data_IF_397757981162
#
_entry.id   IF_397757981162
#
_cell.length_a   1.000
_cell.length_b   1.000
_cell.length_c   1.000
_cell.angle_alpha   90.00
_cell.angle_beta   90.00
_cell.angle_gamma   90.00
#
_symmetry.space_group_name_H-M   'P 1'
#
loop_
_entity.id
_entity.type
_entity.pdbx_description
1 polymer ?
#
# COMPACT_ATOMS: atom_id res chain seq x y z
N UNK A 1 31.17 1.48 -17.95
CA UNK A 1 30.01 2.22 -16.99
C UNK A 1 29.55 1.73 -16.21
N UNK A 2 30.38 2.35 -14.96
CA UNK A 2 29.44 1.60 -13.80
C UNK A 2 28.16 1.57 -13.27
N UNK A 3 27.04 1.15 -13.37
CA UNK A 3 25.61 1.37 -13.17
C UNK A 3 25.63 1.85 -11.59
N UNK A 4 25.47 2.83 -11.08
CA UNK A 4 25.37 3.19 -9.59
C UNK A 4 23.76 2.15 -9.36
N UNK A 5 23.88 1.19 -8.63
CA UNK A 5 22.43 0.53 -8.45
C UNK A 5 22.34 1.94 -7.55
N UNK A 6 20.92 2.51 -7.45
CA UNK A 6 20.73 3.40 -6.13
C UNK A 6 19.58 2.36 -5.57
N UNK A 7 20.21 3.11 -4.44
CA UNK A 7 19.83 1.85 -3.11
C UNK A 7 18.02 2.15 -3.91
N UNK A 8 16.83 1.20 -3.20
CA UNK A 8 15.98 0.95 -3.50
C UNK A 8 15.28 2.37 -2.28
N UNK A 9 14.84 3.12 -2.74
CA UNK A 9 13.88 4.08 -2.00
C UNK A 9 12.64 3.83 -1.43
N UNK A 10 12.77 3.86 0.38
CA UNK A 10 11.09 3.49 0.95
C UNK A 10 10.59 5.07 1.86
N UNK A 11 10.30 5.75 1.51
CA UNK A 11 9.97 7.08 2.03
C UNK A 11 8.00 6.79 2.03
N UNK A 12 8.02 8.05 3.06
CA UNK A 12 6.87 8.08 3.60
C UNK A 12 6.54 9.58 3.80
N UNK A 13 5.92 10.53 3.47
CA UNK A 13 5.33 11.77 3.58
C UNK A 13 3.94 12.37 3.83
N UNK A 14 4.00 13.49 4.53
CA UNK A 14 2.60 14.00 4.69
C UNK A 14 2.22 14.54 3.72
N UNK A 15 0.57 14.46 3.10
CA UNK A 15 0.15 15.77 2.31
C UNK A 15 0.76 17.06 3.14
N UNK A 16 1.00 18.09 1.98
CA UNK A 16 1.01 19.51 2.71
C UNK A 16 -0.22 20.28 3.42
N UNK A 17 -1.28 19.59 2.42
CA UNK A 17 -2.65 20.65 2.56
C UNK A 17 -3.57 19.87 2.94
N UNK A 18 -4.64 20.14 4.36
CA UNK A 18 -6.32 19.55 4.44
C UNK A 18 -6.98 18.93 3.49
N UNK A 19 -6.46 19.65 2.18
CA UNK A 19 -7.43 19.40 1.18
C UNK A 19 -7.98 17.92 0.87
N UNK A 20 -8.95 17.41 0.59
CA UNK A 20 -9.95 16.37 0.26
C UNK A 20 -8.39 15.61 -0.63
N UNK A 21 -7.92 14.30 -0.37
CA UNK A 21 -7.15 13.60 -1.76
C UNK A 21 -8.19 13.14 -2.69
N UNK A 22 -7.24 13.49 -3.82
CA UNK A 22 -8.36 12.79 -4.98
C UNK A 22 -6.90 12.48 -5.97
N UNK A 23 -7.33 11.71 -6.79
CA UNK A 23 -6.72 10.43 -8.12
C UNK A 23 -7.39 11.38 -9.57
N UNK A 24 -6.18 11.90 -10.28
CA UNK A 24 -6.98 12.38 -11.35
C UNK A 24 -6.39 11.22 -12.34
N UNK A 25 -7.26 10.81 -13.28
CA UNK A 25 -7.18 9.62 -14.19
C UNK A 25 -6.61 10.14 -15.71
N UNK A 26 -5.63 10.51 -16.03
CA UNK A 26 -4.97 10.93 -17.35
C UNK A 26 -5.54 10.24 -18.77
N UNK A 27 -5.99 10.86 -19.89
CA UNK A 27 -6.36 10.12 -21.20
C UNK A 27 -4.87 9.60 -21.76
N UNK A 28 -4.06 9.72 -20.79
CA UNK A 28 -2.59 9.29 -21.56
C UNK A 28 -2.85 7.70 -21.75
N UNK A 29 -2.94 7.30 -23.05
CA UNK A 29 -2.45 6.02 -23.29
C UNK A 29 -1.12 5.21 -22.83
N UNK A 30 -1.21 3.93 -22.17
CA UNK A 30 -0.17 3.57 -21.50
C UNK A 30 1.08 3.61 -23.19
N UNK A 31 1.95 3.18 -23.27
CA UNK A 31 2.82 2.84 -24.39
C UNK A 31 2.91 1.35 -24.96
N UNK A 32 2.90 1.09 -25.84
CA UNK A 32 2.61 -0.29 -26.28
C UNK A 32 3.66 -1.09 -25.81
N UNK A 33 3.39 -2.49 -25.15
CA UNK A 33 4.29 -3.43 -25.16
C UNK A 33 5.46 -3.72 -25.97
N UNK A 34 6.65 -3.55 -25.45
CA UNK A 34 7.74 -4.31 -26.12
C UNK A 34 7.59 -5.32 -26.14
N UNK A 35 8.37 -6.41 -27.40
CA UNK A 35 8.27 -7.99 -27.74
C UNK A 35 9.41 -8.35 -26.40
N UNK A 36 10.26 -7.37 -25.40
CA UNK A 36 10.38 -7.99 -24.39
C UNK A 36 10.07 -8.13 -22.96
N UNK A 37 8.87 -6.96 -22.98
CA UNK A 37 7.93 -7.01 -21.91
C UNK A 37 6.86 -8.21 -22.04
N UNK A 38 6.41 -8.61 -23.07
CA UNK A 38 5.41 -9.66 -23.73
C UNK A 38 6.40 -11.02 -23.32
N UNK A 39 7.49 -11.48 -23.75
CA UNK A 39 8.09 -12.56 -23.59
C UNK A 39 8.39 -12.78 -22.00
N UNK A 40 8.96 -12.05 -21.43
CA UNK A 40 8.72 -11.76 -19.77
C UNK A 40 7.48 -11.87 -19.16
N UNK A 41 6.41 -11.55 -19.59
CA UNK A 41 5.30 -11.83 -18.80
C UNK A 41 4.48 -13.14 -19.02
N UNK A 42 4.81 -13.32 -20.31
CA UNK A 42 4.75 -15.21 -20.83
C UNK A 42 5.44 -15.75 -20.04
N UNK A 43 6.31 -15.55 -19.41
CA UNK A 43 7.73 -16.41 -18.76
C UNK A 43 6.59 -16.50 -16.82
N UNK A 44 6.44 -15.50 -16.45
CA UNK A 44 5.30 -15.20 -15.72
C UNK A 44 4.17 -15.80 -15.50
N UNK A 45 3.45 -16.04 -16.16
CA UNK A 45 2.24 -16.65 -17.06
C UNK A 45 2.52 -18.41 -16.82
N UNK A 46 3.60 -18.58 -17.33
CA UNK A 46 4.23 -19.56 -17.11
C UNK A 46 4.17 -20.33 -15.96
N UNK A 47 4.75 -19.61 -14.93
CA UNK A 47 5.39 -19.94 -13.73
C UNK A 47 4.34 -20.03 -12.94
N UNK A 48 3.30 -19.38 -12.62
CA UNK A 48 1.95 -18.77 -12.11
C UNK A 48 0.78 -18.56 -12.88
N UNK A 49 0.02 -19.83 -13.46
CA UNK A 49 -1.45 -19.16 -14.25
C UNK A 49 -2.58 -18.48 -13.40
N UNK A 50 -2.30 -18.24 -12.23
CA UNK A 50 -3.33 -17.64 -11.57
C UNK A 50 -2.74 -16.23 -11.92
N UNK A 51 -1.72 -15.53 -12.37
CA UNK A 51 -1.64 -14.26 -12.76
C UNK A 51 -2.26 -13.97 -13.71
N UNK A 52 -3.14 -12.68 -13.99
CA UNK A 52 -3.83 -12.00 -14.38
C UNK A 52 -3.52 -10.57 -15.44
N UNK A 53 -3.61 -10.24 -16.20
CA UNK A 53 -3.47 -9.14 -17.27
C UNK A 53 -4.42 -7.91 -16.88
N UNK A 54 -4.71 -7.70 -15.76
CA UNK A 54 -5.65 -6.75 -15.46
C UNK A 54 -5.45 -5.24 -15.58
N UNK A 55 -6.22 -4.09 -15.73
CA UNK A 55 -5.86 -2.39 -15.80
C UNK A 55 -5.43 -2.46 -14.19
N UNK A 56 -4.89 -1.25 -14.23
CA UNK A 56 -4.37 -0.71 -13.00
C UNK A 56 -4.15 0.90 -13.56
N UNK A 57 -4.06 1.48 -12.11
CA UNK A 57 -3.78 2.98 -12.14
C UNK A 57 -1.84 2.93 -11.72
N UNK A 58 -1.32 3.70 -12.90
CA UNK A 58 -0.08 3.59 -12.77
C UNK A 58 0.11 5.53 -12.65
N UNK A 59 0.75 5.36 -11.42
CA UNK A 59 1.74 7.02 -11.07
C UNK A 59 1.97 7.83 -11.86
N UNK A 60 1.93 9.01 -12.25
CA UNK A 60 2.61 9.73 -13.01
C UNK A 60 3.01 10.97 -12.17
N UNK A 61 2.58 11.32 -11.29
CA UNK A 61 3.24 12.59 -10.68
C UNK A 61 1.97 12.44 -9.51
N UNK A 62 2.83 13.26 -7.87
CA UNK A 62 1.86 13.61 -6.58
C UNK A 62 1.99 14.91 -6.43
N UNK A 63 1.21 15.57 -6.24
CA UNK A 63 0.94 16.65 -5.95
C UNK A 63 0.72 16.82 -4.46
N UNK A 64 1.47 17.18 -3.65
CA UNK A 64 1.40 16.83 -1.83
C UNK A 64 1.02 18.37 -1.68
N UNK A 65 1.07 19.85 -2.14
CA UNK A 65 -0.04 20.86 -2.08
C UNK A 65 -1.02 21.04 -1.97
N UNK A 66 -1.91 20.00 -3.13
CA UNK A 66 -2.91 19.61 -3.50
C UNK A 66 -3.51 18.80 -3.24
N UNK A 67 -2.81 17.27 -2.30
CA UNK A 67 -3.24 16.08 -2.29
C UNK A 67 -3.74 15.35 -3.48
N UNK A 68 -3.25 15.44 -4.26
CA UNK A 68 -3.50 15.00 -5.78
C UNK A 68 -2.92 14.13 -6.62
N UNK A 69 -3.07 13.00 -7.05
CA UNK A 69 -2.26 11.74 -7.31
C UNK A 69 -2.65 11.76 -8.72
N UNK A 70 -1.69 11.98 -9.95
CA UNK A 70 -2.50 12.62 -11.24
C UNK A 70 -2.14 10.44 -11.44
N UNK A 71 -2.63 9.66 -12.55
CA UNK A 71 -2.43 8.57 -12.86
C UNK A 71 -2.65 8.55 -14.40
N UNK A 72 -2.14 7.27 -14.95
CA UNK A 72 -3.04 6.81 -16.45
C UNK A 72 -3.27 5.43 -16.05
N UNK A 73 -4.12 5.04 -16.74
CA UNK A 73 -4.64 3.47 -17.02
C UNK A 73 -3.29 3.00 -17.54
N UNK A 74 -3.28 1.81 -16.85
CA UNK A 74 -2.32 1.30 -17.55
C UNK A 74 -2.12 -1.07 -17.09
N UNK A 75 -1.20 -1.98 -16.84
CA UNK A 75 -2.23 -3.17 -17.01
C UNK A 75 -1.15 -3.18 -16.13
N UNK A 76 -1.20 -4.95 -15.21
CA UNK A 76 -0.24 -5.41 -14.48
C UNK A 76 1.05 -6.23 -14.59
N UNK A 77 0.74 -6.51 -16.06
CA UNK A 77 1.53 -7.57 -17.04
C UNK A 77 3.16 -6.59 -17.01
N UNK A 78 2.89 -5.11 -17.13
CA UNK A 78 4.05 -3.68 -16.94
C UNK A 78 4.68 -3.86 -15.82
N UNK A 79 3.80 -3.66 -14.89
CA UNK A 79 4.42 -3.93 -13.26
C UNK A 79 4.95 -4.83 -12.55
N UNK A 80 4.61 -6.16 -13.67
CA UNK A 80 4.87 -7.14 -12.81
C UNK A 80 6.37 -7.77 -13.55
N UNK A 81 6.43 -7.66 -14.58
CA UNK A 81 7.80 -7.69 -15.08
C UNK A 81 9.13 -6.98 -14.72
N UNK A 82 8.85 -5.57 -13.77
CA UNK A 82 9.90 -5.29 -13.35
C UNK A 82 10.23 -6.18 -11.62
N UNK A 83 11.57 -6.11 -11.65
CA UNK A 83 12.49 -5.22 -12.21
C UNK A 83 13.42 -5.80 -12.74
N UNK A 84 13.24 -6.86 -13.75
CA UNK A 84 14.19 -6.84 -14.78
C UNK A 84 14.04 -5.98 -16.14
N UNK A 85 13.22 -5.78 -15.83
CA UNK A 85 12.81 -4.71 -17.45
C UNK A 85 11.76 -3.24 -16.81
N UNK A 86 12.92 -1.99 -16.59
CA UNK A 86 12.01 -0.87 -16.68
C UNK A 86 10.90 -0.64 -17.56
N UNK A 87 9.58 -0.31 -16.81
CA UNK A 87 8.64 -0.01 -17.52
C UNK A 87 7.94 1.29 -17.11
N UNK A 88 8.88 1.75 -16.09
CA UNK A 88 8.14 3.08 -15.66
C UNK A 88 6.90 3.14 -14.84
N UNK A 89 6.29 1.95 -14.38
CA UNK A 89 4.87 1.78 -13.68
C UNK A 89 5.09 1.90 -12.26
N UNK A 90 4.29 2.48 -11.54
CA UNK A 90 4.44 2.36 -10.23
C UNK A 90 2.66 1.81 -10.35
N UNK A 91 2.67 1.29 -9.47
CA UNK A 91 0.85 1.62 -8.96
C UNK A 91 0.51 1.94 -7.89
N UNK A 92 -0.93 3.03 -8.18
CA UNK A 92 -1.13 4.10 -7.34
C UNK A 92 -2.34 2.86 -6.31
N UNK A 93 -2.13 2.81 -4.92
CA UNK A 93 -2.86 1.89 -3.79
C UNK A 93 -3.38 2.75 -2.76
N UNK A 94 -3.96 1.91 -1.87
CA UNK A 94 -4.17 2.28 -0.84
C UNK A 94 -3.91 1.73 0.10
N UNK A 95 -3.77 2.19 1.46
CA UNK A 95 -2.91 1.19 2.93
C UNK A 95 -3.99 1.89 4.00
N UNK A 96 -4.36 1.18 5.01
CA UNK A 96 -5.16 1.40 6.47
C UNK A 96 -4.36 1.45 7.06
N UNK A 97 -3.75 2.42 8.31
CA UNK A 97 -3.44 2.92 9.72
C UNK A 97 -4.21 2.29 10.12
N UNK A 98 -4.59 1.56 10.65
CA UNK A 98 -5.78 1.04 11.64
C UNK A 98 -4.99 1.51 13.07
N UNK A 99 -5.95 2.04 13.64
CA UNK A 99 -5.60 1.82 15.15
C UNK A 99 -6.67 1.78 16.29
N UNK A 100 -6.59 1.39 17.26
CA UNK A 100 -7.58 1.21 18.20
C UNK A 100 -7.05 1.46 19.54
N UNK A 101 -7.63 2.00 20.67
CA UNK A 101 -7.46 2.71 22.10
C UNK A 101 -8.20 1.59 22.67
N UNK A 102 -6.86 1.10 23.96
CA UNK A 102 -7.18 0.34 25.38
C UNK A 102 -7.90 1.34 26.35
N UNK A 103 -8.12 0.31 27.32
CA UNK A 103 -9.52 1.06 28.85
C UNK A 103 -8.36 2.10 29.32
N UNK A 104 -6.92 1.67 29.22
CA UNK A 104 -5.91 2.52 29.90
C UNK A 104 -5.61 4.02 28.76
N UNK A 105 -6.55 4.18 27.91
CA UNK A 105 -6.05 5.24 26.66
C UNK A 105 -5.03 5.34 25.82
N UNK A 106 -4.41 3.80 25.77
CA UNK A 106 -2.88 3.62 25.17
C UNK A 106 -3.43 3.21 23.66
N UNK A 107 -2.69 4.27 22.98
CA UNK A 107 -3.13 3.85 21.70
C UNK A 107 -2.40 2.64 20.90
N UNK A 108 -2.81 1.49 20.06
CA UNK A 108 -2.46 0.40 19.46
C UNK A 108 -2.74 0.41 17.66
N UNK A 109 -1.86 -0.73 17.15
CA UNK A 109 -2.07 -0.28 16.00
C UNK A 109 -2.02 -1.52 15.20
N UNK A 110 -2.75 -2.09 14.30
CA UNK A 110 -2.40 -3.56 13.39
C UNK A 110 -1.45 -3.55 12.70
N UNK A 111 -1.29 -4.77 12.83
CA UNK A 111 0.19 -5.54 12.20
C UNK A 111 -0.66 -6.65 11.34
N UNK A 112 -0.62 -6.85 9.55
CA UNK A 112 -0.56 -7.84 9.57
C UNK A 112 0.65 -8.34 8.81
N UNK A 113 1.03 -10.12 8.88
CA UNK A 113 1.43 -10.73 8.61
C UNK A 113 1.42 -11.10 7.22
N UNK A 114 2.12 -11.10 6.48
CA UNK A 114 1.58 -11.39 4.73
C UNK A 114 1.72 -13.03 4.71
N UNK A 115 1.46 -13.34 3.67
CA UNK A 115 0.73 -14.67 3.45
C UNK A 115 2.47 -15.06 2.09
N UNK A 116 3.01 -16.47 2.59
CA UNK A 116 4.46 -17.01 1.88
C UNK A 116 3.66 -17.00 0.39
N UNK A 117 2.37 -16.91 0.10
CA UNK A 117 1.75 -16.70 -1.31
C UNK A 117 1.70 -15.57 -1.85
N UNK A 118 1.83 -14.64 -1.27
CA UNK A 118 2.08 -13.50 -1.83
C UNK A 118 3.17 -12.98 -2.60
N UNK A 119 2.86 -12.40 -3.91
CA UNK A 119 3.96 -11.96 -4.99
C UNK A 119 5.33 -11.05 -4.33
N UNK A 120 5.35 -10.82 -3.26
CA UNK A 120 6.33 -8.92 -2.68
C UNK A 120 6.09 -9.71 -1.33
N UNK A 121 7.05 -9.65 -0.44
CA UNK A 121 7.13 -9.44 0.77
C UNK A 121 6.53 -10.45 1.40
N UNK A 122 6.54 -11.88 0.94
CA UNK A 122 6.32 -13.09 1.69
C UNK A 122 6.73 -12.96 3.16
N UNK A 123 5.70 -13.73 3.88
CA UNK A 123 5.73 -13.75 5.41
C UNK A 123 6.88 -12.43 6.20
N UNK A 124 6.40 -11.42 5.71
CA UNK A 124 6.70 -10.30 6.11
C UNK A 124 5.37 -9.74 6.81
N UNK A 125 5.91 -8.98 8.08
CA UNK A 125 4.75 -7.83 8.44
C UNK A 125 4.65 -6.39 8.07
N UNK A 126 3.65 -6.14 7.85
CA UNK A 126 3.13 -4.79 7.66
C UNK A 126 2.49 -4.06 8.25
N UNK A 127 2.08 -2.67 8.02
CA UNK A 127 1.08 -1.80 7.83
C UNK A 127 0.28 -2.18 7.11
N UNK A 128 -1.26 -2.49 7.33
CA UNK A 128 -1.95 -2.60 6.42
C UNK A 128 -3.28 -2.94 6.93
N UNK A 129 -4.62 -3.32 6.10
CA UNK A 129 -3.98 -3.92 4.75
C UNK A 129 -3.94 -2.83 3.93
N UNK A 130 -3.74 -3.39 2.66
CA UNK A 130 -3.43 -2.41 1.15
C UNK A 130 -3.64 -3.17 0.11
N UNK A 131 -4.35 -2.12 -0.75
CA UNK A 131 -4.91 -2.86 -1.83
C UNK A 131 -4.53 -1.57 -3.25
N UNK A 132 -4.01 -2.16 -4.09
CA UNK A 132 -4.40 -1.51 -5.35
C UNK A 132 -5.66 -0.99 -5.94
N UNK A 133 -5.78 0.47 -6.17
CA UNK A 133 -6.96 1.24 -6.60
C UNK A 133 -7.63 0.32 -7.89
N UNK A 134 -8.57 0.05 -7.46
CA UNK A 134 -9.26 -0.05 -9.16
C UNK A 134 -9.85 0.87 -9.98
N UNK A 135 -9.21 0.62 -11.26
CA UNK A 135 -9.70 1.43 -12.40
C UNK A 135 -10.91 1.77 -12.39
N UNK A 136 -11.91 2.92 -12.90
CA UNK A 136 -12.71 3.75 -12.88
C UNK A 136 -12.69 3.79 -14.07
N UNK A 137 -14.28 3.48 -14.25
CA UNK A 137 -14.91 3.25 -15.97
C UNK A 137 -14.39 4.51 -16.78
N UNK A 138 -14.13 4.67 -18.03
CA UNK A 138 -13.61 5.28 -18.82
C UNK A 138 -14.06 6.89 -19.38
N UNK A 139 -15.56 6.55 -18.86
CA UNK A 139 -15.89 7.89 -18.95
C UNK A 139 -15.43 9.19 -17.10
N UNK A 140 -15.37 8.34 -16.13
CA UNK A 140 -14.40 9.22 -15.10
C UNK A 140 -13.09 9.37 -15.19
N UNK A 141 -12.85 10.60 -15.16
CA UNK A 141 -11.19 11.11 -14.60
C UNK A 141 -10.91 11.30 -13.49
N UNK A 142 -12.07 11.10 -12.49
CA UNK A 142 -11.27 10.94 -11.22
C UNK A 142 -11.90 10.66 -10.56
N UNK A 143 -11.16 10.16 -9.42
CA UNK A 143 -11.67 9.59 -8.08
C UNK A 143 -11.63 10.52 -6.88
N UNK A 144 -12.35 11.24 -5.95
CA UNK A 144 -12.49 11.93 -4.99
C UNK A 144 -12.25 10.89 -4.03
N UNK A 145 -11.93 11.83 -2.81
CA UNK A 145 -11.59 10.87 -1.24
C UNK A 145 -12.87 9.90 -0.85
N UNK A 146 -14.10 9.97 -1.30
CA UNK A 146 -14.64 9.12 -0.95
C UNK A 146 -15.02 7.65 -1.72
N UNK A 147 -14.78 8.07 -3.32
CA UNK A 147 -14.32 6.93 -3.92
C UNK A 147 -12.73 5.98 -2.99
N UNK A 148 -12.16 6.77 -3.05
CA UNK A 148 -10.85 6.29 -2.75
C UNK A 148 -11.14 5.64 -1.03
N UNK A 149 -11.57 5.99 -0.01
CA UNK A 149 -11.95 5.28 0.76
C UNK A 149 -12.92 4.28 0.95
N UNK A 150 -13.55 4.01 0.21
CA UNK A 150 -14.70 3.33 -0.22
C UNK A 150 -13.86 1.80 -0.60
N UNK A 151 -13.01 1.85 -1.54
CA UNK A 151 -12.08 0.99 -1.82
C UNK A 151 -11.23 0.31 -1.00
N UNK A 152 -10.68 1.23 0.49
CA UNK A 152 -10.20 0.90 1.19
C UNK A 152 -10.70 0.46 2.54
N UNK A 153 -11.95 0.28 2.55
CA UNK A 153 -13.29 0.04 3.23
C UNK A 153 -13.43 -1.60 3.00
N UNK A 154 -14.09 -1.92 1.49
CA UNK A 154 -13.70 -3.02 0.71
C UNK A 154 -12.24 -3.81 1.46
N UNK A 155 -11.11 -3.36 1.12
CA UNK A 155 -10.14 -4.05 1.17
C UNK A 155 -9.40 -4.71 3.04
N UNK A 156 -10.30 -3.58 3.78
CA UNK A 156 -10.36 -3.64 5.15
C UNK A 156 -10.90 -4.97 5.73
N UNK A 157 -12.37 -4.88 5.01
CA UNK A 157 -13.53 -5.88 5.34
C UNK A 157 -13.32 -7.43 4.93
N UNK A 158 -12.10 -7.36 3.80
CA UNK A 158 -11.44 -8.23 3.31
C UNK A 158 -10.50 -9.12 3.78
N UNK A 159 -9.58 -8.35 4.11
CA UNK A 159 -8.41 -8.81 4.29
C UNK A 159 -8.48 -9.81 6.47
N UNK A 160 -8.84 -8.53 6.90
CA UNK A 160 -9.11 -8.31 8.14
C UNK A 160 -10.32 -8.35 9.16
N UNK A 161 -11.70 -8.43 8.23
CA UNK A 161 -12.78 -8.32 8.61
C UNK A 161 -13.39 -7.14 9.37
N UNK A 162 -12.49 -6.26 9.68
CA UNK A 162 -12.87 -4.99 10.19
C UNK A 162 -13.90 -4.23 9.28
N UNK A 163 -14.66 -3.53 9.66
CA UNK A 163 -15.53 -2.54 9.04
C UNK A 163 -15.19 -0.92 9.85
N UNK A 164 -14.54 -0.38 9.04
CA UNK A 164 -14.12 0.97 9.30
C UNK A 164 -15.28 2.26 8.68
N UNK A 165 -15.67 2.97 9.45
CA UNK A 165 -16.51 4.16 9.13
C UNK A 165 -15.69 5.09 8.37
N UNK A 166 -15.15 6.01 9.17
CA UNK A 166 -13.63 7.04 8.73
C UNK A 166 -12.65 7.01 8.72
N UNK A 167 -11.71 7.81 8.17
CA UNK A 167 -10.73 7.81 8.09
C UNK A 167 -10.16 9.14 7.43
N UNK A 168 -8.78 9.61 8.17
CA UNK A 168 -8.38 10.66 7.23
C UNK A 168 -6.54 10.62 6.88
N UNK A 169 -7.07 10.89 5.18
CA UNK A 169 -6.34 11.00 4.63
C UNK A 169 -4.72 11.37 5.08
N UNK A 170 -3.67 11.08 5.39
CA UNK A 170 -2.61 11.35 6.03
C UNK A 170 -1.67 11.51 4.63
N UNK A 171 -0.89 11.20 4.13
CA UNK A 171 0.25 11.26 3.02
C UNK A 171 0.09 9.97 2.03
N UNK A 172 1.19 9.96 1.61
CA UNK A 172 1.94 8.64 0.75
C UNK A 172 2.84 7.54 1.29
N UNK A 173 2.98 6.48 1.10
CA UNK A 173 4.43 5.69 1.19
C UNK A 173 4.36 5.42 -0.69
N UNK A 174 5.85 5.51 -0.48
CA UNK A 174 6.25 5.07 -1.88
C UNK A 174 7.39 3.71 -1.35
N UNK A 175 7.38 3.18 -2.56
CA UNK A 175 8.00 1.61 -2.53
C UNK A 175 8.43 1.74 -3.76
N UNK A 176 10.19 1.63 -3.69
CA UNK A 176 10.73 1.15 -4.59
C UNK A 176 11.43 -0.25 -5.43
N UNK A 177 10.94 -1.31 -4.32
CA UNK A 177 10.41 -2.72 -4.41
C UNK A 177 9.47 -3.28 -5.04
N UNK A 178 8.43 -2.47 -4.18
CA UNK A 178 7.06 -3.12 -5.33
C UNK A 178 6.55 -2.09 -6.11
N UNK A 179 7.56 -1.39 -6.65
CA UNK A 179 6.95 -0.20 -7.40
C UNK A 179 5.54 0.41 -7.26
N UNK A 180 5.10 0.80 -5.89
CA UNK A 180 3.84 1.39 -5.24
C UNK A 180 3.91 2.49 -4.94
N UNK A 181 2.55 3.50 -4.76
CA UNK A 181 2.45 4.60 -4.14
C UNK A 181 1.61 4.24 -3.36
N UNK A 182 1.28 4.41 -2.33
CA UNK A 182 0.17 4.02 -1.57
C UNK A 182 -0.64 5.28 -0.90
N UNK A 183 -2.03 5.65 -1.03
CA UNK A 183 -2.34 6.51 0.00
C UNK A 183 -2.86 6.10 1.51
N UNK A 184 -1.76 6.78 2.45
CA UNK A 184 -2.06 6.33 3.54
C UNK A 184 -3.59 6.96 4.12
N UNK A 185 -4.26 6.09 4.70
CA UNK A 185 -5.08 6.52 5.64
C UNK A 185 -4.83 6.19 6.59
N UNK A 186 -5.43 7.24 7.78
CA UNK A 186 -5.44 6.67 9.51
C UNK A 186 -6.65 6.56 9.54
N UNK A 187 -7.36 5.55 9.98
CA UNK A 187 -8.44 4.83 10.55
C UNK A 187 -8.57 4.69 12.03
N UNK A 188 -9.40 5.55 12.91
CA UNK A 188 -10.07 4.89 14.11
C UNK A 188 -11.00 3.92 13.90
N UNK A 189 -10.67 2.77 14.67
CA UNK A 189 -11.39 1.22 14.96
C UNK A 189 -12.00 1.65 16.60
N UNK A 190 -11.91 2.20 16.91
CA UNK A 190 -12.48 2.91 18.75
C UNK A 190 -12.09 1.73 19.42
N UNK A 191 -12.45 0.87 20.20
CA UNK A 191 -12.27 0.41 21.14
C UNK A 191 -11.21 -0.83 21.16
N UNK A 192 -10.06 -0.99 21.56
CA UNK A 192 -9.44 -2.34 21.29
C UNK A 192 -9.69 -2.96 21.36
N UNK A 193 -10.74 -3.82 22.36
CA UNK A 193 -11.53 -5.23 22.32
C UNK A 193 -12.11 -5.70 21.99
N UNK A 194 -12.91 -4.49 21.56
CA UNK A 194 -14.34 -4.87 20.57
C UNK A 194 -13.37 -5.01 18.89
N UNK A 195 -12.15 -4.07 19.12
CA UNK A 195 -11.75 -4.22 17.70
C UNK A 195 -10.94 -5.37 17.29
N UNK A 196 -10.16 -5.86 18.54
CA UNK A 196 -10.04 -7.41 18.54
C UNK A 196 -10.61 -8.54 18.25
N UNK A 197 -11.79 -8.52 18.99
CA UNK A 197 -13.04 -9.51 18.63
C UNK A 197 -13.37 -9.94 17.35
N UNK A 198 -13.31 -8.56 16.38
CA UNK A 198 -13.79 -8.93 14.74
C UNK A 198 -12.14 -8.56 14.17
N UNK A 199 -11.01 -8.62 14.61
CA UNK A 199 -9.93 -8.98 13.64
C UNK A 199 -9.92 -9.90 13.64
N UNK A 200 -9.45 -10.46 12.48
CA UNK A 200 -8.82 -11.82 12.33
C UNK A 200 -8.09 -12.00 10.49
N UNK A 201 -6.92 -12.92 10.68
CA UNK A 201 -6.46 -12.87 8.73
C UNK A 201 -7.97 -13.38 7.75
N UNK A 202 -8.89 -12.89 7.40
CA UNK A 202 -9.88 -13.00 6.71
C UNK A 202 -9.77 -13.65 5.26
N UNK A 203 -8.66 -13.73 5.00
CA UNK A 203 -8.40 -14.19 3.23
C UNK A 203 -6.82 -14.46 3.18
N UNK A 204 -6.62 -14.95 2.06
CA UNK A 204 -5.37 -16.02 2.17
C UNK A 204 -4.02 -14.66 2.20
N UNK A 205 -4.28 -13.66 2.02
CA UNK A 205 -3.34 -12.80 1.87
C UNK A 205 -2.37 -12.27 3.29
N UNK A 206 -3.11 -12.86 4.31
CA UNK A 206 -2.69 -12.49 5.77
C UNK A 206 -2.78 -13.91 6.37
N UNK A 207 -1.33 -14.40 7.27
CA UNK A 207 -1.23 -15.77 8.15
C UNK A 207 -1.87 -15.68 9.50
N UNK A 208 -1.28 -14.05 9.64
CA UNK A 208 -1.71 -13.57 10.95
C UNK A 208 -2.35 -11.88 11.14
N UNK A 209 -2.79 -11.67 12.24
CA UNK A 209 -2.87 -10.26 12.40
C UNK A 209 -2.51 -10.33 13.83
N UNK A 210 -2.04 -8.90 14.32
CA UNK A 210 -1.43 -8.63 15.48
C UNK A 210 -1.66 -6.80 15.91
N UNK A 211 -2.48 -6.84 17.10
CA UNK A 211 -2.69 -5.62 17.56
C UNK A 211 -1.40 -4.86 18.45
N UNK A 212 -0.71 -3.77 17.77
CA UNK A 212 0.71 -3.76 18.63
C UNK A 212 0.23 -2.50 19.14
N UNK A 213 0.71 -2.10 20.80
CA UNK A 213 0.78 -0.96 21.35
C UNK A 213 1.94 -0.02 20.88
N UNK A 214 1.50 1.00 20.00
CA UNK A 214 2.66 2.00 19.37
C UNK A 214 3.61 2.00 20.19
N UNK A 215 3.88 2.23 21.81
CA UNK A 215 4.69 2.54 22.01
C UNK A 215 6.23 1.36 22.09
N UNK A 216 5.46 0.39 21.87
CA UNK A 216 6.30 -1.48 21.76
C UNK A 216 6.90 -1.58 20.27
N UNK A 217 6.33 -0.16 19.40
CA UNK A 217 6.79 -0.38 17.82
C UNK A 217 8.93 -0.36 17.58
N UNK A 218 9.20 0.38 18.68
CA UNK A 218 10.26 0.27 18.19
C UNK A 218 11.51 -0.91 19.30
N UNK A 219 10.75 -1.99 20.21
CA UNK A 219 11.40 -3.00 20.51
C UNK A 219 11.20 -3.90 19.40
N UNK A 220 9.56 -4.10 18.87
CA UNK A 220 9.08 -5.03 17.56
C UNK A 220 10.59 -4.68 16.44
N UNK A 221 10.79 -3.66 16.53
CA UNK A 221 11.07 -3.24 14.92
C UNK A 221 12.38 -3.54 15.14
N UNK A 222 12.88 -3.74 16.40
CA UNK A 222 14.36 -3.80 16.85
C UNK A 222 14.69 -5.52 16.61
N UNK A 223 13.34 -6.25 17.29
CA UNK A 223 13.30 -8.39 16.89
C UNK A 223 13.11 -8.05 15.84
N UNK A 224 12.53 -7.73 14.60
CA UNK A 224 12.10 -8.27 13.47
C UNK A 224 12.53 -7.30 12.36
N UNK A 225 13.10 -6.71 12.50
CA UNK A 225 13.96 -5.42 10.86
C UNK A 225 13.83 -6.25 10.14
N UNK A 226 14.18 -7.56 9.83
CA UNK A 226 14.04 -8.02 8.73
C UNK A 226 13.15 -8.32 8.49
N UNK A 227 11.90 -8.82 9.10
CA UNK A 227 10.49 -9.37 8.85
C UNK A 227 9.74 -7.96 8.74
N UNK A 228 9.69 -7.28 8.70
CA UNK A 228 8.57 -5.89 8.48
C UNK A 228 9.40 -5.04 6.88
N UNK A 229 8.16 -5.29 6.31
CA UNK A 229 8.27 -4.44 5.07
C UNK A 229 9.00 -2.93 5.00
N UNK A 230 9.66 -2.48 4.57
CA UNK A 230 10.58 -0.94 4.31
C UNK A 230 9.04 0.28 4.35
N UNK A 231 8.31 0.33 3.51
CA UNK A 231 7.03 1.11 3.85
C UNK A 231 6.57 1.13 5.17
N UNK A 232 5.89 0.10 5.76
CA UNK A 232 5.80 0.05 7.10
C UNK A 232 6.35 0.53 8.47
N UNK A 233 7.84 0.41 7.74
CA UNK A 233 9.32 1.02 8.69
C UNK A 233 9.26 2.66 8.95
N UNK A 234 9.07 2.94 6.98
CA UNK A 234 9.07 4.75 6.87
C UNK A 234 8.16 5.28 7.50
N UNK A 235 6.24 4.50 7.21
CA UNK A 235 5.46 4.93 8.49
C UNK A 235 5.84 5.21 9.72
N UNK A 236 6.59 4.19 10.74
CA UNK A 236 6.45 4.26 11.63
C UNK A 236 7.48 5.45 12.02
N UNK A 237 8.54 5.39 11.34
CA UNK A 237 9.23 6.90 11.91
C UNK A 237 8.39 8.65 10.92
N UNK A 238 7.73 8.11 9.93
CA UNK A 238 6.88 9.69 9.82
C UNK A 238 6.01 9.85 10.66
N UNK A 239 5.56 8.87 11.08
CA UNK A 239 3.75 8.69 12.39
C UNK A 239 4.60 9.32 13.65
N UNK A 240 6.05 9.33 13.97
CA UNK A 240 7.06 9.38 15.32
C UNK A 240 6.73 8.40 16.25
N UNK A 241 6.38 7.44 15.70
CA UNK A 241 6.53 6.09 16.20
C UNK A 241 7.74 5.42 16.56
N UNK A 242 8.90 6.03 16.10
CA UNK A 242 10.33 5.77 16.38
C UNK A 242 11.41 6.58 15.75
N UNK A 243 12.22 6.56 16.48
CA UNK A 243 13.40 7.65 16.25
C UNK A 243 13.88 6.93 15.26
N UNK A 244 14.48 8.21 14.21
CA UNK A 244 15.53 7.74 13.04
C UNK A 244 16.31 7.08 13.85
N UNK A 245 16.82 6.47 13.42
CA UNK A 245 17.88 5.59 13.62
C UNK A 245 19.39 6.39 12.90
N UNK A 246 20.41 7.36 13.98
CA UNK A 246 21.36 8.22 14.01
C UNK A 246 22.32 7.11 12.92
#
# INVERSE_FOLDING_TARGET
>A
MSSCLSIPQMEAFAFASPAPVRVVVSSQEPPANSAAIDAAWAKLLAANPRYFDGPMLSVLHIDRETSTIHTRRDRFSRLAVQPPLNTGVRICSVTAVLTARDGAGSLHVLLGKRSPQTRIYADMWELGPSGGLSVPPPALSELDQAAIFSHLQDEVSEEVGLHIATGTAWGITRDDIAKSDDIVFICDCGDLLAAREHTSAANWEYTAVQWLAIRDIAAFDAQHAAAIIGPSRALFRALGWMSDVE
#
